data_IF_482924720894
#
_entry.id   IF_482924720894
#
_cell.length_a   1.000
_cell.length_b   1.000
_cell.length_c   1.000
_cell.angle_alpha   90.00
_cell.angle_beta   90.00
_cell.angle_gamma   90.00
#
_symmetry.space_group_name_H-M   'P 1'
#
loop_
_entity.id
_entity.type
_entity.pdbx_description
1 polymer ?
#
# COMPACT_ATOMS: atom_id res chain seq x y z
N UNK A 1 -0.05 -11.45 -14.81
CA UNK A 1 -1.23 -10.38 -14.26
C UNK A 1 -0.62 -9.53 -13.69
N UNK A 2 -0.95 -8.16 -13.78
CA UNK A 2 -0.53 -6.70 -12.93
C UNK A 2 0.03 -6.79 -11.84
N UNK A 3 1.03 -6.82 -11.62
CA UNK A 3 1.36 -6.64 -9.78
C UNK A 3 1.54 -5.53 -9.42
N UNK A 4 1.14 -4.35 -8.75
CA UNK A 4 1.47 -3.20 -8.09
C UNK A 4 2.83 -3.31 -6.73
N UNK A 5 3.37 -2.82 -6.79
CA UNK A 5 3.84 -2.50 -5.54
C UNK A 5 4.35 -1.31 -5.20
N UNK A 6 3.84 -0.01 -4.22
CA UNK A 6 4.57 0.86 -3.61
C UNK A 6 4.87 1.39 -2.15
N UNK A 7 5.04 2.20 -2.04
CA UNK A 7 4.99 2.86 -0.10
C UNK A 7 4.57 3.56 -0.23
N UNK A 8 3.71 3.43 0.86
CA UNK A 8 2.82 4.92 2.10
C UNK A 8 3.92 5.29 3.09
N UNK A 9 3.65 6.80 2.68
CA UNK A 9 4.85 7.44 3.97
C UNK A 9 4.07 8.98 4.06
N UNK A 10 3.17 8.50 5.58
CA UNK A 10 2.53 10.00 6.08
C UNK A 10 2.46 9.79 7.23
N UNK A 11 1.61 10.83 7.81
CA UNK A 11 1.07 10.61 9.08
C UNK A 11 -0.50 10.53 9.15
N UNK A 12 -0.34 9.72 10.27
CA UNK A 12 -1.74 9.08 10.70
C UNK A 12 -2.41 9.99 11.13
N UNK A 13 -3.96 10.14 10.60
CA UNK A 13 -5.27 11.21 10.78
C UNK A 13 -5.72 11.52 12.24
N UNK A 14 -5.38 9.46 12.89
CA UNK A 14 -6.21 9.86 14.45
C UNK A 14 -5.07 9.99 15.63
N UNK A 15 -3.73 9.80 14.99
CA UNK A 15 -2.71 10.00 16.45
C UNK A 15 -1.09 10.91 15.78
N UNK A 16 -1.43 11.47 14.53
CA UNK A 16 -0.33 12.45 14.38
C UNK A 16 0.69 11.90 13.73
N UNK A 17 1.11 10.88 14.35
CA UNK A 17 2.44 9.88 14.18
C UNK A 17 3.06 9.50 12.86
N UNK A 18 3.94 9.36 12.28
CA UNK A 18 4.40 9.22 11.14
C UNK A 18 4.33 7.46 10.80
N UNK A 19 3.78 6.89 9.74
CA UNK A 19 3.96 5.90 9.33
C UNK A 19 4.85 5.62 7.81
N UNK A 20 4.84 4.50 7.81
CA UNK A 20 5.38 4.02 6.74
C UNK A 20 5.20 2.40 6.50
N UNK A 21 4.63 2.31 4.96
CA UNK A 21 4.59 0.77 4.86
C UNK A 21 4.61 0.63 3.61
N UNK A 22 5.14 -0.75 3.09
CA UNK A 22 4.80 -1.30 1.73
C UNK A 22 3.52 -1.83 1.52
N UNK A 23 3.27 -1.87 0.08
CA UNK A 23 1.65 -2.20 -0.57
C UNK A 23 1.93 -2.90 -1.32
N UNK A 24 1.38 -4.20 -1.54
CA UNK A 24 1.31 -4.77 -2.79
C UNK A 24 0.05 -5.22 -3.38
N UNK A 25 -0.21 -5.28 -4.56
CA UNK A 25 -1.83 -5.34 -5.50
C UNK A 25 -1.10 -6.19 -6.57
N UNK A 26 -2.02 -7.39 -6.14
CA UNK A 26 -2.51 -8.02 -7.25
C UNK A 26 -3.91 -8.05 -7.92
N UNK A 27 -4.19 -7.44 -8.94
CA UNK A 27 -5.49 -6.97 -9.69
C UNK A 27 -6.41 -8.36 -9.10
N UNK A 28 -5.91 -9.65 -9.37
CA UNK A 28 -7.24 -10.50 -8.46
C UNK A 28 -7.03 -11.12 -7.07
N UNK A 29 -6.29 -10.66 -6.42
CA UNK A 29 -6.18 -11.06 -5.22
C UNK A 29 -6.36 -9.81 -4.02
N UNK A 30 -7.11 -10.17 -2.83
CA UNK A 30 -6.57 -8.83 -1.83
C UNK A 30 -5.51 -8.22 -1.88
N UNK A 31 -5.27 -7.17 -1.43
CA UNK A 31 -4.55 -6.53 -1.58
C UNK A 31 -3.66 -6.57 -0.02
N UNK A 32 -1.94 -6.46 -0.22
CA UNK A 32 -1.60 -6.77 1.01
C UNK A 32 -0.60 -5.55 1.51
N UNK A 33 -0.59 -5.02 2.85
CA UNK A 33 0.25 -4.12 3.10
C UNK A 33 1.12 -4.53 4.37
N UNK A 34 2.49 -4.02 4.48
CA UNK A 34 3.15 -4.55 5.61
C UNK A 34 4.36 -3.27 5.84
N UNK A 35 3.63 -2.82 7.56
CA UNK A 35 4.73 -1.94 8.48
C UNK A 35 5.83 -2.42 8.53
N UNK A 36 6.78 -1.91 8.48
CA UNK A 36 8.48 -2.42 9.03
C UNK A 36 8.93 -1.67 10.40
N UNK A 37 8.14 -1.82 11.32
CA UNK A 37 8.69 -0.67 12.64
C UNK A 37 9.47 -1.58 13.46
N UNK A 38 10.21 -0.79 14.40
CA UNK A 38 11.25 -1.41 15.10
C UNK A 38 10.59 -2.47 16.09
N UNK A 39 9.49 -2.61 15.89
CA UNK A 39 9.18 -4.22 16.60
C UNK A 39 8.78 -5.28 15.57
N UNK A 40 9.45 -5.14 13.85
CA UNK A 40 9.62 -5.87 12.96
C UNK A 40 8.44 -5.70 12.00
N UNK A 41 8.11 -6.65 10.86
CA UNK A 41 7.30 -6.76 10.49
C UNK A 41 6.08 -6.86 10.64
N UNK A 42 4.90 -5.80 10.53
CA UNK A 42 3.35 -6.05 10.88
C UNK A 42 2.67 -6.00 9.61
N UNK A 43 1.22 -6.50 9.59
CA UNK A 43 0.28 -6.28 8.65
C UNK A 43 -0.68 -5.54 8.67
N UNK A 44 -0.95 -4.71 8.18
CA UNK A 44 -1.51 -2.95 7.92
C UNK A 44 -3.15 -3.44 7.74
N UNK A 45 -4.16 -3.46 8.14
CA UNK A 45 -5.32 -3.63 7.95
C UNK A 45 -5.90 -2.91 6.71
N UNK A 46 -5.61 -3.06 5.67
CA UNK A 46 -6.69 -2.03 4.51
C UNK A 46 -7.49 -2.51 4.66
N UNK A 47 -8.51 -1.09 4.88
CA UNK A 47 -10.27 -0.65 4.56
C UNK A 47 -10.48 -0.86 3.56
N UNK A 48 -10.19 0.05 2.47
CA UNK A 48 -10.16 0.24 1.46
C UNK A 48 -9.19 0.91 -0.09
N UNK A 49 -8.91 0.06 -1.24
CA UNK A 49 -8.13 0.34 -2.16
C UNK A 49 -8.71 0.84 -3.16
N UNK A 50 -8.63 2.49 -3.66
CA UNK A 50 -9.32 2.96 -4.67
C UNK A 50 -8.36 2.83 -5.46
N UNK A 51 -8.00 2.32 -6.86
CA UNK A 51 -7.32 2.33 -8.19
C UNK A 51 -7.85 3.64 -8.90
N UNK A 52 -7.12 4.52 -8.52
CA UNK A 52 -7.03 5.52 -9.81
C UNK A 52 -6.24 5.65 -10.99
N UNK A 53 -5.67 6.34 -11.32
CA UNK A 53 -4.99 6.89 -13.07
C UNK A 53 -3.94 5.84 -12.83
N UNK A 54 -3.78 4.94 -14.23
CA UNK A 54 -2.84 4.51 -13.97
C UNK A 54 -2.40 5.06 -15.81
N UNK A 55 -0.98 5.31 -15.46
CA UNK A 55 -0.01 5.88 -16.32
C UNK A 55 0.72 4.37 -16.91
N UNK A 56 1.61 4.49 -17.85
CA UNK A 56 2.25 3.00 -18.44
C UNK A 56 2.53 2.00 -17.22
N UNK A 57 2.96 2.60 -16.36
CA UNK A 57 3.80 2.21 -15.66
C UNK A 57 3.47 2.13 -14.22
N UNK A 58 2.78 2.68 -13.90
CA UNK A 58 2.52 3.28 -12.78
C UNK A 58 1.32 3.64 -12.05
N UNK A 59 0.50 3.28 -11.29
CA UNK A 59 -0.86 3.53 -10.58
C UNK A 59 -0.70 4.61 -9.21
N UNK A 60 -1.26 5.84 -9.57
CA UNK A 60 -1.39 6.43 -8.55
C UNK A 60 -3.07 5.51 -7.51
N UNK A 61 -2.87 5.56 -6.45
CA UNK A 61 -3.97 4.61 -5.31
C UNK A 61 -4.46 5.36 -4.33
N UNK A 62 -5.71 5.51 -3.92
CA UNK A 62 -6.37 5.82 -2.58
C UNK A 62 -6.20 4.66 -1.66
N UNK A 63 -5.46 5.11 -0.65
CA UNK A 63 -6.23 3.64 0.54
C UNK A 63 -6.84 4.37 1.49
N UNK A 64 -7.40 3.47 2.33
CA UNK A 64 -7.84 3.54 3.69
C UNK A 64 -7.50 2.33 4.44
N UNK A 65 -7.11 2.81 5.40
CA UNK A 65 -6.26 1.92 6.06
C UNK A 65 -6.47 1.97 7.78
N UNK A 66 -6.23 0.60 8.43
CA UNK A 66 -6.11 0.64 10.13
C UNK A 66 -4.23 1.47 10.98
N UNK A 67 -4.60 2.53 11.14
CA UNK A 67 -2.81 2.90 11.61
C UNK A 67 -2.38 1.71 12.62
N UNK A 68 -0.95 1.07 12.18
CA UNK A 68 -0.58 -0.10 12.83
C UNK A 68 -0.11 0.42 14.36
N UNK A 69 0.08 1.60 13.98
CA UNK A 69 0.84 2.60 15.85
C UNK A 69 -0.58 2.49 17.19
N UNK A 70 -1.69 3.03 16.38
CA UNK A 70 -2.76 3.69 17.39
C UNK A 70 -4.07 2.39 16.86
N UNK A 71 -4.70 1.91 16.43
CA UNK A 71 -5.69 1.34 15.28
C UNK A 71 -6.62 1.93 14.76
N UNK A 72 -6.13 3.27 14.80
CA UNK A 72 -6.98 4.35 14.54
C UNK A 72 -7.47 3.99 13.03
N UNK A 73 -8.38 4.53 11.98
CA UNK A 73 -8.66 4.88 10.65
C UNK A 73 -7.96 5.97 10.25
N UNK A 74 -7.08 6.03 9.19
CA UNK A 74 -6.48 6.57 8.50
C UNK A 74 -6.24 6.61 6.79
N UNK A 75 -6.60 7.68 5.71
CA UNK A 75 -6.56 7.49 4.75
C UNK A 75 -4.68 8.36 4.16
N UNK A 76 -4.60 7.71 2.68
CA UNK A 76 -3.61 8.16 1.96
C UNK A 76 -3.35 7.93 0.73
N UNK A 77 -2.63 8.71 -0.19
CA UNK A 77 -2.20 8.53 -1.43
C UNK A 77 -0.99 7.92 -1.41
N UNK A 78 -1.07 6.90 -2.35
CA UNK A 78 0.67 6.16 -2.93
C UNK A 78 0.94 6.37 -4.64
N UNK A 79 1.80 6.25 -4.65
CA UNK A 79 2.08 6.07 -6.22
C UNK A 79 2.68 4.45 -6.56
N UNK A 80 2.00 3.70 -6.83
CA UNK A 80 2.63 1.97 -7.03
C UNK A 80 3.36 2.08 -8.33
N UNK A 81 3.91 1.21 -8.65
CA UNK A 81 4.81 0.51 -9.90
C UNK A 81 4.58 -0.47 -10.43
N UNK A 82 4.08 -0.65 -11.46
CA UNK A 82 4.05 -2.26 -12.18
C UNK A 82 5.16 -2.78 -11.87
N UNK A 83 4.85 -4.27 -11.30
CA UNK A 83 5.62 -4.88 -11.30
C UNK A 83 5.58 -6.11 -12.48
N UNK A 84 6.83 -6.54 -13.77
CA UNK A 84 6.65 -6.87 -14.68
C UNK A 84 6.35 -8.61 -13.38
N UNK A 85 5.62 -9.72 -14.83
CA UNK A 85 5.67 -10.84 -13.93
C UNK A 85 7.26 -11.57 -14.12
N UNK A 86 7.91 -11.93 -13.15
CA UNK A 86 9.02 -12.77 -13.72
C UNK A 86 9.27 -13.82 -14.52
N UNK A 87 8.32 -14.38 -15.18
CA UNK A 87 8.06 -14.93 -16.17
C UNK A 87 7.52 -14.85 -17.39
N UNK A 88 7.54 -13.23 -17.53
CA UNK A 88 7.87 -12.50 -19.21
C UNK A 88 9.02 -11.93 -19.50
N UNK A 89 10.20 -12.49 -19.27
CA UNK A 89 11.44 -12.29 -19.50
C UNK A 89 12.32 -13.14 -20.45
N UNK A 90 11.19 -14.25 -21.11
CA UNK A 90 11.96 -15.45 -21.92
C UNK A 90 11.56 -14.94 -22.91
#
# INVERSE_FOLDING_TARGET
MPRFTGDFQGKCEACDEYVEFAVGIQTDRTPVAMHFGPSGPQPVRLIDVELGILLEDTAEIRIRFECPLCGGDSSGKLTCRHVPDPLSAS
#
